data_IF_843432606125
#
_entry.id   IF_843432606125
#
_cell.length_a   1.000
_cell.length_b   1.000
_cell.length_c   1.000
_cell.angle_alpha   90.00
_cell.angle_beta   90.00
_cell.angle_gamma   90.00
#
_symmetry.space_group_name_H-M   'P 1'
#
loop_
_entity.id
_entity.type
_entity.pdbx_description
1 polymer ?
#
# COMPACT_ATOMS: atom_id res chain seq x y z
N UNK A 1 18.38 11.05 -7.91
CA UNK A 1 17.67 11.85 -9.08
C UNK A 1 16.70 12.90 -8.93
N UNK A 2 15.69 12.15 -7.95
CA UNK A 2 14.41 12.31 -7.51
C UNK A 2 14.24 14.03 -7.01
N UNK A 3 15.64 14.01 -6.16
CA UNK A 3 15.57 15.12 -5.30
C UNK A 3 15.94 16.54 -6.28
N UNK A 4 16.95 16.04 -7.10
CA UNK A 4 17.58 17.58 -8.38
C UNK A 4 16.20 17.69 -8.36
N UNK A 5 15.02 16.73 -9.15
CA UNK A 5 13.78 16.88 -9.84
C UNK A 5 13.25 17.39 -9.06
N UNK A 6 12.59 17.26 -8.02
CA UNK A 6 11.82 18.14 -6.91
C UNK A 6 12.60 19.59 -6.71
N UNK A 7 13.64 19.73 -6.67
CA UNK A 7 14.40 21.37 -6.34
C UNK A 7 14.00 21.66 -7.65
N UNK A 8 14.19 21.11 -9.39
CA UNK A 8 13.82 21.87 -10.66
C UNK A 8 12.72 22.54 -10.55
N UNK A 9 11.13 21.68 -10.11
CA UNK A 9 10.01 22.18 -9.95
C UNK A 9 9.87 23.07 -9.45
N UNK A 10 10.51 23.16 -7.92
CA UNK A 10 10.32 24.30 -6.53
C UNK A 10 10.64 25.65 -6.95
N UNK A 11 11.73 25.47 -7.54
CA UNK A 11 12.41 26.59 -8.52
C UNK A 11 11.58 27.31 -9.41
N UNK A 12 11.47 26.18 -10.57
CA UNK A 12 10.45 26.51 -11.71
C UNK A 12 9.02 27.63 -11.25
N UNK A 13 8.31 27.10 -10.07
CA UNK A 13 7.51 27.20 -9.52
C UNK A 13 7.44 28.58 -8.97
N UNK A 14 9.05 29.18 -7.97
CA UNK A 14 9.12 30.33 -7.17
C UNK A 14 9.53 31.25 -8.74
N UNK A 15 10.21 30.97 -9.86
CA UNK A 15 10.56 32.01 -10.48
C UNK A 15 9.33 32.01 -11.72
N UNK A 16 8.33 31.51 -11.82
CA UNK A 16 7.86 31.63 -13.14
C UNK A 16 5.90 32.33 -12.47
N UNK A 17 5.68 32.17 -11.10
CA UNK A 17 4.42 32.63 -10.35
C UNK A 17 4.07 33.98 -10.76
N UNK A 18 4.88 34.94 -10.58
CA UNK A 18 4.70 36.63 -10.92
C UNK A 18 4.53 36.73 -9.61
N UNK A 19 4.30 36.55 -8.75
CA UNK A 19 4.27 36.79 -7.32
C UNK A 19 2.95 36.40 -6.67
N UNK A 20 1.81 35.17 -7.36
CA UNK A 20 1.07 34.60 -7.26
C UNK A 20 1.47 33.77 -5.43
N UNK A 21 0.53 33.75 -5.07
CA UNK A 21 0.58 32.60 -3.86
C UNK A 21 0.30 30.93 -4.54
N UNK A 22 1.25 30.52 -4.53
CA UNK A 22 1.34 28.67 -5.05
C UNK A 22 1.16 27.78 -3.91
N UNK A 23 0.23 27.20 -3.58
CA UNK A 23 0.70 25.88 -2.71
C UNK A 23 1.27 24.64 -3.64
N UNK A 24 2.59 24.65 -3.22
CA UNK A 24 3.17 23.14 -4.11
C UNK A 24 3.46 22.10 -3.06
N UNK A 25 2.85 20.88 -3.27
CA UNK A 25 2.51 19.98 -2.73
C UNK A 25 3.72 18.94 -3.53
N UNK A 26 4.27 17.80 -2.82
CA UNK A 26 4.82 16.92 -2.72
C UNK A 26 4.98 16.03 -1.73
N UNK A 27 4.55 14.41 -2.70
CA UNK A 27 4.12 13.68 -1.77
C UNK A 27 4.19 12.26 -2.55
N UNK A 28 3.91 11.00 -2.06
CA UNK A 28 3.87 9.95 -2.34
C UNK A 28 2.89 9.64 -2.48
N UNK A 29 2.56 8.58 -2.77
CA UNK A 29 1.42 7.17 -3.14
C UNK A 29 1.40 6.24 -1.57
N UNK A 30 2.35 5.98 -1.72
CA UNK A 30 2.99 4.73 -0.54
C UNK A 30 4.17 5.24 -0.27
N UNK A 31 4.57 4.54 0.67
CA UNK A 31 5.73 4.25 0.91
C UNK A 31 6.75 2.38 0.62
N UNK A 32 7.97 2.02 1.35
CA UNK A 32 7.96 0.79 0.86
C UNK A 32 8.71 0.31 2.09
N UNK A 33 8.56 -0.94 2.01
CA UNK A 33 9.37 -2.13 2.97
C UNK A 33 10.85 -2.91 2.36
N UNK A 34 11.10 -2.98 2.58
CA UNK A 34 12.39 -4.45 2.58
C UNK A 34 12.21 -5.43 2.08
N UNK A 35 11.75 -6.51 0.87
CA UNK A 35 11.75 -7.88 0.39
C UNK A 35 12.85 -8.39 1.41
N UNK A 36 12.19 -9.51 2.17
CA UNK A 36 13.20 -10.33 3.05
C UNK A 36 13.02 -11.66 2.76
N UNK A 37 12.02 -12.10 2.27
CA UNK A 37 11.55 -13.55 1.71
C UNK A 37 10.62 -13.66 0.60
N UNK A 38 10.47 -14.81 -0.16
CA UNK A 38 8.90 -14.58 -1.16
C UNK A 38 8.48 -16.01 -0.43
N UNK A 39 7.32 -15.45 -0.47
CA UNK A 39 5.98 -16.77 -0.04
C UNK A 39 5.58 -17.08 -1.78
N UNK A 40 5.64 -18.70 -1.64
CA UNK A 40 5.07 -19.16 -2.77
C UNK A 40 4.18 -19.28 -2.38
N UNK A 41 3.02 -18.93 -2.82
CA UNK A 41 1.62 -19.34 -2.09
C UNK A 41 1.02 -19.89 -2.85
N UNK A 42 0.93 -19.81 -4.09
CA UNK A 42 0.00 -20.63 -5.31
C UNK A 42 0.59 -22.54 -5.25
N UNK A 43 2.19 -22.48 -5.30
CA UNK A 43 2.83 -23.77 -4.76
C UNK A 43 2.00 -24.44 -3.40
N UNK A 44 2.19 -23.52 -2.40
CA UNK A 44 1.40 -23.91 -1.16
C UNK A 44 0.05 -24.44 -1.50
N UNK A 45 -0.83 -23.74 -1.76
CA UNK A 45 -2.11 -24.26 -2.17
C UNK A 45 -2.06 -25.69 -2.92
N UNK A 46 -1.34 -25.22 -4.16
CA UNK A 46 -1.33 -26.65 -4.96
C UNK A 46 -0.75 -27.89 -4.49
N UNK A 47 0.61 -27.52 -3.67
CA UNK A 47 0.84 -28.40 -2.73
C UNK A 47 -0.18 -29.52 -1.30
N UNK A 48 -1.02 -28.12 -1.12
CA UNK A 48 -2.42 -28.77 -0.51
C UNK A 48 -3.03 -29.60 -0.86
N UNK A 49 -2.85 -29.48 -1.83
CA UNK A 49 -4.55 -30.29 -2.68
C UNK A 49 -5.57 -29.41 -2.52
N UNK A 50 -5.69 -27.62 -2.41
CA UNK A 50 -6.01 -26.95 -2.75
C UNK A 50 -6.53 -26.16 -3.96
N UNK A 51 -5.47 -26.29 -4.44
CA UNK A 51 -5.13 -25.73 -6.27
C UNK A 51 -5.02 -27.21 -6.96
N UNK A 52 -6.05 -27.42 -8.19
CA UNK A 52 -5.46 -28.34 -8.93
C UNK A 52 -4.17 -28.38 -9.86
N UNK A 53 -3.65 -26.86 -10.07
CA UNK A 53 -2.43 -26.63 -10.48
C UNK A 53 -1.68 -25.49 -11.11
N UNK A 54 -0.73 -25.42 -12.07
CA UNK A 54 -0.73 -24.00 -11.76
C UNK A 54 -1.74 -23.19 -12.76
N UNK A 55 -2.04 -23.99 -14.11
CA UNK A 55 -3.02 -23.74 -15.09
C UNK A 55 -4.66 -23.53 -14.53
N UNK A 56 -4.56 -23.99 -13.75
CA UNK A 56 -6.12 -23.97 -13.11
C UNK A 56 -6.49 -22.79 -12.84
N UNK A 57 -8.29 -23.10 -12.29
CA UNK A 57 -9.01 -21.61 -12.41
C UNK A 57 -10.30 -21.52 -11.68
N UNK A 58 -10.07 -22.65 -10.73
CA UNK A 58 -10.95 -22.77 -9.44
C UNK A 58 -10.39 -22.27 -8.55
N UNK A 59 -9.31 -22.35 -8.14
CA UNK A 59 -8.27 -21.42 -7.23
C UNK A 59 -7.78 -20.49 -7.84
N UNK A 60 -7.52 -18.99 -7.70
CA UNK A 60 -7.03 -18.01 -8.40
C UNK A 60 -5.90 -17.58 -7.46
N UNK A 61 -4.75 -17.37 -7.01
CA UNK A 61 -3.92 -16.33 -6.30
C UNK A 61 -3.55 -15.10 -7.50
N UNK A 62 -3.94 -13.90 -6.65
CA UNK A 62 -3.49 -12.66 -7.21
C UNK A 62 -2.61 -11.74 -6.59
N UNK A 63 -1.12 -11.95 -6.75
CA UNK A 63 -0.03 -11.41 -5.27
C UNK A 63 -0.27 -10.00 -5.69
N UNK A 64 -0.38 -8.83 -4.45
CA UNK A 64 -0.01 -7.73 -4.75
C UNK A 64 1.37 -7.42 -3.79
N UNK A 65 2.46 -7.65 -4.37
CA UNK A 65 3.65 -7.33 -3.27
C UNK A 65 3.45 -7.90 -2.04
N UNK A 66 3.23 -7.34 -0.94
CA UNK A 66 3.70 -7.67 0.53
C UNK A 66 1.39 -8.27 1.04
N UNK A 67 0.85 -8.24 -0.01
CA UNK A 67 -0.47 -8.85 -0.29
C UNK A 67 -1.11 -9.87 -1.17
N UNK A 68 -1.73 -10.70 -0.77
CA UNK A 68 -2.70 -11.75 -1.88
C UNK A 68 -3.74 -11.46 -2.04
N UNK A 69 -4.85 -12.13 -3.08
CA UNK A 69 -6.05 -12.21 -2.70
C UNK A 69 -5.96 -14.10 -3.55
N UNK A 70 -7.02 -14.51 -2.86
CA UNK A 70 -7.24 -15.61 -3.28
C UNK A 70 -8.68 -15.68 -3.62
N UNK A 71 -9.10 -15.51 -5.11
CA UNK A 71 -10.16 -16.06 -6.00
C UNK A 71 -10.84 -17.71 -5.45
N UNK A 72 -11.86 -17.90 -5.43
CA UNK A 72 -12.77 -19.13 -5.35
C UNK A 72 -13.70 -19.10 -6.60
N UNK A 73 -13.89 -20.24 -7.31
CA UNK A 73 -14.25 -20.70 -8.48
C UNK A 73 -15.77 -21.10 -7.58
N UNK A 74 -17.26 -21.03 -8.04
CA UNK A 74 -18.27 -21.48 -7.20
C UNK A 74 -18.08 -23.37 -6.91
N UNK A 75 -17.50 -24.36 -7.83
CA UNK A 75 -17.52 -25.13 -7.83
C UNK A 75 -15.98 -25.92 -6.78
N UNK A 76 -15.11 -24.77 -6.53
CA UNK A 76 -14.30 -25.37 -5.21
C UNK A 76 -14.66 -24.61 -4.20
N UNK A 77 -15.83 -23.93 -3.98
CA UNK A 77 -15.66 -23.73 -2.20
C UNK A 77 -16.30 -24.66 -1.03
N UNK A 78 -15.87 -25.88 -1.80
CA UNK A 78 -15.47 -26.53 -0.39
C UNK A 78 -14.54 -26.92 0.49
N UNK A 79 -12.65 -26.04 -0.60
CA UNK A 79 -11.96 -26.21 -0.23
C UNK A 79 -11.56 -24.74 0.33
N UNK A 80 -12.86 -23.92 0.82
CA UNK A 80 -12.75 -22.77 1.43
C UNK A 80 -12.19 -22.65 2.87
N UNK A 81 -12.63 -23.81 3.50
CA UNK A 81 -12.02 -24.30 5.11
C UNK A 81 -10.47 -24.40 5.19
N UNK A 82 -10.34 -25.84 4.19
CA UNK A 82 -8.40 -25.85 3.71
C UNK A 82 -7.92 -24.78 3.32
N UNK A 83 -8.20 -23.75 2.93
CA UNK A 83 -7.45 -22.74 2.56
C UNK A 83 -7.21 -21.83 3.83
N UNK A 84 -8.26 -20.89 4.54
CA UNK A 84 -8.42 -20.78 5.34
C UNK A 84 -7.73 -21.31 6.71
N UNK A 85 -7.55 -22.85 6.47
CA UNK A 85 -6.70 -23.73 7.73
C UNK A 85 -5.14 -23.38 7.18
N UNK A 86 -5.09 -23.46 6.31
CA UNK A 86 -3.44 -23.35 5.72
C UNK A 86 -2.93 -22.14 5.72
N UNK A 87 -3.56 -20.93 5.20
CA UNK A 87 -3.33 -19.64 5.86
C UNK A 87 -3.12 -19.25 7.26
N UNK A 88 -4.08 -19.54 8.24
CA UNK A 88 -3.55 -19.46 9.57
C UNK A 88 -2.94 -20.20 10.54
N UNK A 89 -2.16 -21.49 9.90
CA UNK A 89 -1.04 -21.96 9.96
C UNK A 89 0.07 -21.88 9.51
N UNK A 90 0.08 -20.30 8.31
CA UNK A 90 1.11 -19.71 7.96
C UNK A 90 2.04 -18.96 9.02
N UNK A 91 3.19 -19.13 9.04
CA UNK A 91 4.09 -18.30 9.83
C UNK A 91 4.20 -16.81 8.83
N UNK A 92 4.38 -17.33 7.57
CA UNK A 92 4.48 -15.61 6.61
C UNK A 92 2.94 -15.16 6.66
N UNK A 93 2.23 -15.60 7.16
CA UNK A 93 1.03 -14.27 7.03
C UNK A 93 0.48 -14.01 8.40
N UNK A 94 -0.11 -12.83 8.16
CA UNK A 94 0.22 -11.45 9.59
C UNK A 94 -1.51 -11.79 9.47
N UNK A 95 -2.37 -10.71 8.48
CA UNK A 95 -3.73 -10.72 8.91
C UNK A 95 -4.53 -11.68 7.65
N UNK A 96 -5.61 -11.89 8.01
CA UNK A 96 -6.49 -12.60 7.31
C UNK A 96 -7.58 -12.23 7.46
N UNK A 97 -8.40 -11.79 6.07
CA UNK A 97 -9.76 -11.09 5.92
C UNK A 97 -10.45 -11.91 4.87
N UNK A 98 -11.80 -12.55 5.11
CA UNK A 98 -12.83 -13.20 4.46
C UNK A 98 -13.93 -12.88 4.61
N UNK A 99 -14.94 -12.92 4.17
CA UNK A 99 -16.50 -12.07 4.12
C UNK A 99 -16.83 -10.79 4.52
N UNK A 100 -17.45 -10.67 5.34
CA UNK A 100 -17.53 -9.29 5.27
C UNK A 100 -16.03 -8.62 6.22
N UNK A 101 -15.11 -9.20 6.59
CA UNK A 101 -13.93 -8.34 7.12
C UNK A 101 -13.57 -7.93 5.98
N UNK A 102 -13.05 -8.48 4.34
CA UNK A 102 -12.95 -7.88 2.93
C UNK A 102 -13.41 -6.30 3.26
N UNK A 103 -14.41 -5.93 3.34
CA UNK A 103 -15.10 -4.85 3.31
C UNK A 103 -13.93 -3.76 4.44
N UNK A 104 -13.40 -4.11 5.48
CA UNK A 104 -12.32 -3.55 6.36
C UNK A 104 -10.92 -3.09 5.61
N UNK A 105 -10.80 -3.68 4.23
CA UNK A 105 -9.43 -3.46 3.69
C UNK A 105 -9.61 -2.99 1.78
N UNK A 106 -11.41 -2.32 1.82
CA UNK A 106 -11.54 -1.87 0.94
C UNK A 106 -12.70 -2.67 -0.31
N UNK A 107 -12.34 -4.38 -0.35
CA UNK A 107 -12.68 -5.10 -1.19
C UNK A 107 -14.22 -5.05 -1.16
N UNK A 108 -14.99 -5.75 -2.09
CA UNK A 108 -16.40 -5.73 -2.21
C UNK A 108 -16.61 -7.14 -1.84
N UNK A 109 -17.99 -7.30 -1.07
CA UNK A 109 -18.04 -9.17 -0.68
C UNK A 109 -18.86 -9.57 -1.41
N UNK A 110 -19.26 -9.27 -2.17
CA UNK A 110 -20.38 -9.96 -3.41
C UNK A 110 -19.85 -10.17 -4.73
N UNK A 111 -18.73 -11.03 -4.14
CA UNK A 111 -17.16 -11.56 -5.46
C UNK A 111 -16.73 -12.72 -5.14
N UNK A 112 -16.12 -13.48 -6.39
CA UNK A 112 -15.49 -14.41 -5.84
C UNK A 112 -13.85 -14.25 -4.81
N UNK A 113 -13.66 -13.36 -4.74
CA UNK A 113 -12.49 -13.11 -3.64
C UNK A 113 -13.21 -13.86 -2.41
N UNK A 114 -12.18 -14.47 -1.98
CA UNK A 114 -12.99 -15.14 -0.72
C UNK A 114 -11.54 -14.83 0.36
N UNK A 115 -10.50 -14.98 -0.14
CA UNK A 115 -9.54 -14.20 1.19
C UNK A 115 -8.80 -13.02 0.23
N UNK A 116 -8.48 -12.07 1.40
CA UNK A 116 -7.04 -10.88 1.20
C UNK A 116 -6.54 -11.05 2.37
N UNK A 117 -4.93 -11.41 2.10
CA UNK A 117 -4.24 -11.28 2.98
C UNK A 117 -2.71 -10.46 3.23
N UNK A 118 -2.40 -10.92 4.29
CA UNK A 118 -0.78 -9.35 4.47
C UNK A 118 0.09 -10.20 4.84
N UNK A 119 1.52 -10.14 3.94
CA UNK A 119 2.24 -11.24 4.76
C UNK A 119 3.14 -10.26 6.34
N UNK A 120 3.70 -11.13 6.85
CA UNK A 120 3.87 -10.92 8.34
C UNK A 120 5.42 -9.92 7.87
N UNK A 121 5.27 -8.67 8.76
CA UNK A 121 6.30 -7.74 8.52
C UNK A 121 6.65 -7.68 9.76
N UNK A 122 8.11 -6.58 9.98
CA UNK A 122 8.49 -6.15 11.16
C UNK A 122 9.51 -4.73 11.01
N UNK A 123 10.03 -4.28 12.36
CA UNK A 123 10.45 -2.89 12.37
C UNK A 123 11.96 -3.59 11.96
N UNK A 124 12.92 -4.73 11.61
CA UNK A 124 13.37 -4.68 11.65
C UNK A 124 14.65 -3.73 10.25
N UNK A 125 15.60 -3.89 10.20
CA UNK A 125 16.58 -2.91 9.42
C UNK A 125 16.94 -3.61 8.57
N UNK A 126 17.22 -3.15 6.95
CA UNK A 126 18.12 -3.48 6.22
C UNK A 126 19.80 -3.46 5.96
N UNK A 127 20.46 -3.80 5.21
CA UNK A 127 22.07 -3.58 5.49
C UNK A 127 22.22 -2.10 5.65
N UNK A 128 21.14 -1.40 4.59
CA UNK A 128 21.55 -0.15 4.53
C UNK A 128 20.85 0.97 6.36
N UNK A 129 20.40 0.30 6.55
CA UNK A 129 19.74 0.84 8.48
C UNK A 129 18.06 1.66 7.78
N UNK A 130 17.55 0.90 6.92
CA UNK A 130 16.01 1.48 6.57
C UNK A 130 15.47 0.22 6.64
N UNK A 131 14.26 0.70 8.08
CA UNK A 131 13.62 -0.06 8.63
C UNK A 131 12.20 -0.48 8.00
N UNK A 132 11.45 -1.59 7.89
CA UNK A 132 10.87 -2.02 7.22
C UNK A 132 11.25 -3.34 7.02
N UNK A 133 10.82 -4.44 7.62
CA UNK A 133 10.91 -5.89 6.33
C UNK A 133 9.65 -6.71 6.62
N UNK A 134 9.45 -7.24 4.82
CA UNK A 134 8.25 -7.87 4.71
C UNK A 134 8.69 -9.02 3.77
N UNK A 135 7.40 -9.69 4.23
CA UNK A 135 7.60 -11.17 3.10
C UNK A 135 6.78 -10.57 2.00
N UNK A 136 6.80 -11.09 0.55
CA UNK A 136 6.31 -10.81 -0.34
C UNK A 136 5.72 -11.88 -1.46
N UNK A 137 4.38 -12.12 -1.78
CA UNK A 137 3.74 -13.18 -2.11
C UNK A 137 4.78 -12.73 -3.44
N UNK A 138 4.85 -14.02 -3.95
CA UNK A 138 5.31 -14.19 -4.72
C UNK A 138 4.21 -14.28 -6.34
N UNK A 139 4.74 -13.60 -7.52
CA UNK A 139 4.04 -13.10 -8.78
C UNK A 139 4.83 -13.81 -9.68
N UNK A 140 4.19 -14.68 -10.57
CA UNK A 140 4.54 -15.61 -11.22
C UNK A 140 4.84 -14.76 -12.75
N UNK A 141 3.50 -13.79 -12.95
CA UNK A 141 3.81 -12.64 -13.97
C UNK A 141 4.43 -12.04 -14.06
N UNK A 142 5.27 -11.61 -13.28
CA UNK A 142 6.08 -10.21 -12.53
C UNK A 142 7.48 -10.69 -11.98
N UNK A 143 8.67 -10.09 -12.66
CA UNK A 143 9.80 -10.45 -12.12
C UNK A 143 10.27 -9.26 -10.85
N UNK A 144 9.15 -8.22 -11.03
CA UNK A 144 9.77 -7.16 -10.04
C UNK A 144 10.48 -7.63 -8.36
N UNK A 145 9.70 -8.14 -7.75
CA UNK A 145 9.64 -8.90 -6.71
C UNK A 145 11.13 -9.25 -6.48
N UNK A 146 12.20 -8.89 -5.39
CA UNK A 146 13.56 -9.54 -5.07
C UNK A 146 13.67 -9.26 -3.84
N UNK A 147 14.58 -10.34 -3.24
CA UNK A 147 14.34 -10.35 -1.87
C UNK A 147 15.85 -9.12 -1.76
N UNK A 148 16.16 -7.77 -0.77
CA UNK A 148 16.73 -6.98 -0.64
C UNK A 148 16.19 -5.88 -1.38
N UNK A 149 15.23 -5.96 -2.12
CA UNK A 149 14.05 -4.42 -2.99
C UNK A 149 13.23 -4.07 -2.03
N UNK A 150 13.21 -2.74 -2.36
CA UNK A 150 11.64 -2.53 -1.83
C UNK A 150 10.59 -2.84 -2.69
N UNK A 151 9.38 -2.95 -1.81
CA UNK A 151 8.01 -3.40 -2.61
C UNK A 151 7.12 -2.94 -1.51
N UNK A 152 5.91 -2.91 -1.66
CA UNK A 152 4.51 -2.20 -1.13
C UNK A 152 3.58 -3.42 -1.43
N UNK A 153 2.43 -2.49 -1.01
CA UNK A 153 1.15 -3.26 -1.14
C UNK A 153 0.12 -3.98 -0.42
N UNK A 154 0.79 -4.12 1.06
CA UNK A 154 0.08 -4.58 2.23
C UNK A 154 -0.15 -3.82 3.14
N UNK A 155 -0.09 -4.32 4.61
CA UNK A 155 -0.23 -2.96 5.35
C UNK A 155 0.63 -2.55 6.70
N UNK A 156 1.88 -2.98 6.02
CA UNK A 156 3.14 -2.42 7.16
C UNK A 156 3.36 -0.89 6.89
N UNK A 157 3.90 -0.73 8.49
CA UNK A 157 3.80 0.86 9.00
C UNK A 157 4.49 1.41 7.95
N UNK A 158 5.52 0.90 7.31
CA UNK A 158 7.04 1.73 6.92
C UNK A 158 6.41 2.38 5.16
N UNK A 159 5.20 0.99 4.79
CA UNK A 159 4.47 1.70 3.44
C UNK A 159 3.41 1.93 3.46
N UNK A 160 2.65 2.02 4.86
CA UNK A 160 1.89 2.72 4.51
C UNK A 160 2.16 4.71 5.46
N UNK A 161 3.07 4.58 5.29
CA UNK A 161 3.45 5.95 5.68
C UNK A 161 4.41 6.61 4.81
N UNK A 162 3.66 6.90 3.21
CA UNK A 162 4.37 8.05 2.35
C UNK A 162 5.05 9.18 2.88
N UNK A 163 5.57 10.05 2.26
CA UNK A 163 6.32 11.61 2.52
C UNK A 163 5.64 12.21 1.74
N UNK A 164 5.45 13.59 2.40
CA UNK A 164 4.39 14.78 2.12
C UNK A 164 5.32 16.29 2.61
N UNK A 165 5.67 16.62 1.36
CA UNK A 165 6.55 18.63 1.47
C UNK A 165 5.55 19.39 0.83
N UNK A 166 5.01 20.07 2.32
CA UNK A 166 4.55 21.44 1.57
C UNK A 166 5.08 22.46 1.32
N UNK A 167 4.71 23.38 0.75
CA UNK A 167 5.05 25.13 0.39
C UNK A 167 4.39 26.23 -0.16
N UNK A 168 4.43 27.27 0.91
CA UNK A 168 3.33 28.15 0.30
C UNK A 168 1.98 28.33 1.16
N UNK A 169 1.10 28.78 0.78
CA UNK A 169 -0.57 28.49 1.20
C UNK A 169 -0.84 28.62 2.70
N UNK A 170 0.42 29.88 3.18
CA UNK A 170 0.74 30.26 4.61
C UNK A 170 1.43 28.93 5.95
N UNK A 171 1.93 27.67 5.18
CA UNK A 171 3.03 26.98 5.95
C UNK A 171 4.27 27.65 5.64
N UNK A 172 4.98 27.58 7.35
CA UNK A 172 6.13 27.79 7.73
C UNK A 172 7.06 26.97 6.43
N UNK A 173 8.36 27.79 6.26
CA UNK A 173 9.79 27.42 5.93
C UNK A 173 10.15 26.37 6.70
N UNK A 174 10.69 25.26 6.65
CA UNK A 174 11.65 24.57 7.36
C UNK A 174 10.98 23.81 9.09
N UNK A 175 9.92 23.94 8.61
CA UNK A 175 8.99 22.97 9.78
C UNK A 175 8.51 21.85 9.49
N UNK A 176 8.94 21.20 10.66
CA UNK A 176 8.53 19.39 10.72
C UNK A 176 7.35 19.41 11.47
N UNK A 177 6.14 18.69 10.81
CA UNK A 177 4.75 18.66 11.74
C UNK A 177 4.97 17.10 12.33
N UNK A 178 4.59 16.92 13.25
CA UNK A 178 4.28 15.85 13.96
C UNK A 178 3.13 15.42 13.80
N UNK A 179 2.30 16.00 13.24
CA UNK A 179 0.63 15.92 13.13
C UNK A 179 0.55 14.72 12.14
N UNK A 180 -0.92 13.90 13.06
CA UNK A 180 -1.10 12.88 11.95
C UNK A 180 -1.77 13.32 10.53
N UNK A 181 -1.58 12.90 9.21
CA UNK A 181 -2.08 13.30 8.06
C UNK A 181 -2.39 11.90 7.17
N UNK A 182 -3.50 12.36 6.44
CA UNK A 182 -3.53 11.02 4.94
C UNK A 182 -3.44 11.90 3.94
N UNK A 183 -3.46 11.02 2.98
CA UNK A 183 -3.41 11.26 1.94
C UNK A 183 -4.83 12.10 0.99
N UNK A 184 -6.20 11.24 1.70
CA UNK A 184 -7.36 12.15 1.86
C UNK A 184 -7.32 13.75 2.29
N UNK A 185 -6.62 14.00 2.92
CA UNK A 185 -6.46 15.61 3.57
C UNK A 185 -5.98 16.44 2.44
N UNK A 186 -5.25 16.05 1.13
CA UNK A 186 -4.70 16.96 0.08
C UNK A 186 -5.31 17.70 -0.52
N UNK A 187 -7.03 16.71 -0.63
CA UNK A 187 -7.68 18.25 -1.59
C UNK A 187 -8.46 18.72 -0.81
N UNK A 188 -9.00 18.53 0.81
CA UNK A 188 -9.28 19.75 1.42
C UNK A 188 -8.81 20.73 1.45
N UNK A 189 -6.56 19.96 1.64
CA UNK A 189 -6.03 21.29 1.40
C UNK A 189 -6.10 22.09 0.41
N UNK A 190 -5.77 21.50 -0.79
CA UNK A 190 -5.74 22.54 -1.86
C UNK A 190 -7.25 23.44 -2.05
N UNK A 191 -8.58 22.91 -1.70
CA UNK A 191 -9.48 23.77 -1.94
C UNK A 191 -9.77 24.91 -0.61
N UNK A 192 -8.99 24.72 0.67
CA UNK A 192 -8.55 25.72 1.41
C UNK A 192 -7.83 27.12 0.80
N UNK A 193 -6.97 26.40 0.29
CA UNK A 193 -6.23 27.56 -0.35
C UNK A 193 -6.60 28.40 -1.38
N UNK A 194 -7.15 27.20 -2.03
CA UNK A 194 -7.99 27.86 -3.38
C UNK A 194 -9.15 28.78 -2.91
N UNK A 195 -9.78 28.64 -1.49
CA UNK A 195 -10.79 29.65 -0.97
C UNK A 195 -12.33 28.74 -1.62
N UNK A 196 -12.13 27.75 -2.32
CA UNK A 196 -13.86 26.82 -2.28
C UNK A 196 -14.06 26.01 -1.27
N UNK A 197 -15.17 25.91 -1.61
CA UNK A 197 -16.37 25.55 -0.45
C UNK A 197 -15.40 23.89 -0.28
N UNK A 198 -15.32 23.59 1.24
CA UNK A 198 -15.07 22.61 1.55
C UNK A 198 -16.18 21.48 1.87
N UNK A 199 -16.39 20.38 1.56
CA UNK A 199 -17.54 19.33 1.51
C UNK A 199 -17.57 18.20 0.50
N UNK A 200 -18.31 17.06 1.34
CA UNK A 200 -18.16 15.38 0.26
C UNK A 200 -16.88 14.92 0.44
N UNK A 201 -15.95 15.19 1.15
CA UNK A 201 -14.79 14.28 1.52
C UNK A 201 -14.40 14.07 2.88
N UNK A 202 -13.65 12.68 2.84
CA UNK A 202 -13.50 12.10 4.40
C UNK A 202 -12.06 12.87 4.98
N UNK A 203 -11.00 13.34 4.49
CA UNK A 203 -9.98 14.29 5.00
C UNK A 203 -10.88 15.92 5.01
N UNK A 204 -9.49 16.40 6.12
CA UNK A 204 -9.42 17.77 6.55
C UNK A 204 -8.47 18.69 5.75
N UNK A 205 -8.47 20.15 5.86
CA UNK A 205 -7.62 20.83 5.45
C UNK A 205 -6.18 20.57 6.48
N UNK A 206 -5.15 20.07 6.02
CA UNK A 206 -3.57 20.59 6.88
C UNK A 206 -3.57 21.83 7.24
N UNK A 207 -3.43 22.02 8.79
CA UNK A 207 -3.15 23.03 9.60
C UNK A 207 -1.68 23.81 9.14
N UNK A 208 -1.43 25.14 8.46
CA UNK A 208 -0.45 26.08 8.84
C UNK A 208 0.08 26.05 10.37
N UNK A 209 1.23 25.30 10.31
CA UNK A 209 1.90 25.87 11.80
C UNK A 209 2.63 27.16 11.78
#
# INVERSE_FOLDING_TARGET
RADANARRIADAVRDTTGGDDVLLIVASDHGHETVERIIPLETMLIEAGLKDGPDSSEVVVASNGFSAHIYVADEARDRLGGIEALLEASDDVDEIFAGDALARVGHRTDTPLAFSITARHSDGANEFGVKGLNGAFEDPLSGETRIGGGQHGGLGAYEQHPFLIVRGGGFGAGVESATETSAVDLAPTILWHLGLPLGGMDGKPLSPM
#
